data_IF_654568707548
#
_entry.id   IF_654568707548
#
_cell.length_a   1.000
_cell.length_b   1.000
_cell.length_c   1.000
_cell.angle_alpha   90.00
_cell.angle_beta   90.00
_cell.angle_gamma   90.00
#
_symmetry.space_group_name_H-M   'P 1'
#
loop_
_entity.id
_entity.type
_entity.pdbx_description
1 polymer ?
#
# COMPACT_ATOMS: atom_id res chain seq x y z
N UNK A 1 11.34 15.22 16.16
CA UNK A 1 12.32 14.47 16.07
C UNK A 1 12.99 13.94 15.13
N UNK A 2 14.31 14.13 14.70
CA UNK A 2 14.66 13.98 12.95
C UNK A 2 14.14 12.47 12.60
N UNK A 3 12.64 12.78 11.49
CA UNK A 3 12.62 11.53 10.64
C UNK A 3 13.70 11.34 9.79
N UNK A 4 13.84 10.12 9.41
CA UNK A 4 15.14 9.81 8.37
C UNK A 4 14.04 10.16 6.91
N UNK A 5 13.03 10.58 6.86
CA UNK A 5 12.49 10.54 5.52
C UNK A 5 13.15 11.08 4.28
N UNK A 6 13.67 12.41 4.51
CA UNK A 6 14.47 12.73 3.47
C UNK A 6 15.70 12.09 3.13
N UNK A 7 16.40 11.36 4.09
CA UNK A 7 17.21 10.08 3.80
C UNK A 7 16.75 9.19 2.63
N UNK A 8 15.76 8.78 3.42
CA UNK A 8 14.87 7.04 2.45
C UNK A 8 14.56 7.89 0.86
N UNK A 9 13.81 9.45 1.09
CA UNK A 9 13.56 9.84 -0.68
C UNK A 9 14.86 10.06 -1.21
N UNK A 10 16.34 10.73 -0.49
CA UNK A 10 17.35 10.51 -1.01
C UNK A 10 17.59 9.37 -2.14
N UNK A 11 17.97 8.57 -1.62
CA UNK A 11 18.13 7.06 -1.32
C UNK A 11 16.84 6.26 -2.93
N UNK A 12 15.74 6.21 -2.73
CA UNK A 12 15.10 6.65 -4.00
C UNK A 12 15.04 7.32 -4.91
N UNK A 13 15.58 8.44 -4.93
CA UNK A 13 15.83 9.28 -5.83
C UNK A 13 16.71 9.22 -6.73
N UNK A 14 18.05 8.71 -6.13
CA UNK A 14 19.26 8.28 -6.45
C UNK A 14 19.08 7.12 -6.79
N UNK A 15 18.19 5.86 -6.63
CA UNK A 15 17.80 4.71 -7.43
C UNK A 15 18.00 4.51 -8.86
N UNK A 16 18.07 3.68 -9.58
CA UNK A 16 17.78 3.54 -11.21
C UNK A 16 16.50 2.51 -10.83
N UNK A 17 16.47 1.91 -9.99
CA UNK A 17 15.34 0.65 -10.02
C UNK A 17 15.23 0.37 -8.25
N UNK A 18 13.75 0.02 -7.79
CA UNK A 18 13.69 -0.29 -6.77
C UNK A 18 13.23 -1.66 -6.66
N UNK A 19 13.84 -2.31 -4.83
CA UNK A 19 12.82 -3.66 -4.48
C UNK A 19 12.60 -3.33 -3.43
N UNK A 20 11.40 -3.67 -3.29
CA UNK A 20 10.65 -3.74 -1.73
C UNK A 20 10.77 -4.90 -1.18
N UNK A 21 11.11 -5.39 0.15
CA UNK A 21 11.12 -6.70 0.82
C UNK A 21 9.94 -6.28 2.16
N UNK A 22 8.95 -6.72 2.20
CA UNK A 22 7.96 -6.47 3.21
C UNK A 22 7.23 -7.81 4.32
N UNK A 23 7.85 -8.39 4.91
CA UNK A 23 7.16 -9.39 5.49
C UNK A 23 5.75 -9.37 6.33
N UNK A 24 5.32 -9.85 6.01
CA UNK A 24 3.85 -10.60 6.67
C UNK A 24 3.95 -10.42 8.25
N UNK A 25 3.00 -9.00 8.54
CA UNK A 25 3.26 -9.11 10.30
C UNK A 25 1.56 -8.92 10.63
N UNK A 26 0.81 -9.99 11.16
CA UNK A 26 -0.96 -9.54 11.70
C UNK A 26 -1.38 -9.37 10.48
N UNK A 27 -1.16 -10.46 9.08
CA UNK A 27 -2.09 -9.97 8.23
C UNK A 27 -1.54 -8.75 7.03
N UNK A 28 -0.86 -8.12 7.52
CA UNK A 28 -0.36 -6.83 6.81
C UNK A 28 0.48 -6.69 7.05
N UNK A 29 0.91 -5.17 6.05
CA UNK A 29 2.80 -5.38 5.90
C UNK A 29 3.39 -4.68 6.76
N UNK A 30 5.04 -4.52 7.06
CA UNK A 30 5.52 -4.50 8.12
C UNK A 30 5.21 -2.64 8.08
N UNK A 31 5.44 -2.54 8.99
CA UNK A 31 4.67 -1.08 9.76
C UNK A 31 5.46 -0.11 9.28
N UNK A 32 6.74 -0.28 9.34
CA UNK A 32 8.11 1.33 8.83
C UNK A 32 7.92 1.47 7.45
N UNK A 33 7.10 0.98 6.51
CA UNK A 33 6.27 1.21 5.52
C UNK A 33 5.17 1.99 5.88
N UNK A 34 4.15 1.93 6.74
CA UNK A 34 2.93 2.39 7.02
C UNK A 34 3.87 4.01 7.53
N UNK A 35 4.80 4.42 7.93
CA UNK A 35 5.45 5.24 8.99
C UNK A 35 5.64 6.31 8.06
N UNK A 36 6.48 5.75 6.74
CA UNK A 36 6.92 6.57 5.71
C UNK A 36 5.52 7.07 4.60
N UNK A 37 4.69 5.81 5.13
CA UNK A 37 3.30 6.37 3.79
C UNK A 37 2.75 7.46 4.61
N UNK A 38 2.46 7.58 6.43
CA UNK A 38 1.85 8.79 6.13
C UNK A 38 2.60 9.75 6.18
N UNK A 39 3.45 10.05 6.08
CA UNK A 39 3.88 11.39 5.43
C UNK A 39 3.83 12.01 3.94
N UNK A 40 3.58 10.94 3.27
CA UNK A 40 3.14 10.78 2.16
C UNK A 40 2.90 11.93 1.16
N UNK A 41 1.48 12.66 2.06
CA UNK A 41 1.14 13.74 2.35
C UNK A 41 1.88 15.37 1.91
N UNK A 42 2.90 14.94 2.70
CA UNK A 42 3.42 15.87 2.82
C UNK A 42 5.06 16.51 1.93
N UNK A 43 5.00 14.60 0.21
CA UNK A 43 5.74 15.37 -0.63
C UNK A 43 5.34 15.09 -1.61
N UNK A 44 3.81 15.02 -1.25
CA UNK A 44 2.70 14.43 -2.93
C UNK A 44 3.19 15.09 -4.33
N UNK A 45 3.15 16.66 -3.66
CA UNK A 45 3.46 17.85 -4.57
C UNK A 45 5.29 17.34 -5.77
N UNK A 46 5.85 16.87 -4.84
CA UNK A 46 6.75 16.73 -5.43
C UNK A 46 7.02 15.01 -6.40
N UNK A 47 6.12 14.46 -5.98
CA UNK A 47 5.99 12.91 -6.25
C UNK A 47 6.94 12.45 -7.19
N UNK A 48 5.99 13.28 -8.37
CA UNK A 48 6.73 13.61 -9.88
C UNK A 48 8.08 13.81 -10.48
N UNK A 49 8.49 14.73 -9.72
CA UNK A 49 9.76 15.39 -9.72
C UNK A 49 11.24 13.67 -9.39
N UNK A 50 10.64 13.36 -8.04
CA UNK A 50 11.49 12.47 -7.42
C UNK A 50 11.48 11.40 -8.28
N UNK A 51 10.29 10.44 -8.51
CA UNK A 51 9.95 8.61 -8.43
C UNK A 51 9.60 8.56 -9.82
N UNK A 52 8.56 9.23 -11.10
CA UNK A 52 7.84 9.15 -12.10
C UNK A 52 8.86 7.50 -12.43
N UNK A 53 8.06 6.25 -12.75
CA UNK A 53 8.16 5.45 -13.54
C UNK A 53 9.58 4.64 -13.39
N UNK A 54 10.06 5.07 -12.27
CA UNK A 54 11.22 4.28 -11.75
C UNK A 54 10.52 2.20 -11.55
N UNK A 55 10.96 1.50 -12.26
CA UNK A 55 10.79 0.21 -12.05
C UNK A 55 10.83 -0.81 -10.39
N UNK A 56 10.38 -1.14 -10.26
CA UNK A 56 9.74 -1.80 -8.95
C UNK A 56 9.59 -3.21 -8.89
N UNK A 57 9.82 -3.92 -8.21
CA UNK A 57 9.64 -5.31 -7.89
C UNK A 57 9.28 -5.41 -6.37
N UNK A 58 8.79 -6.36 -5.82
CA UNK A 58 7.94 -6.47 -4.56
C UNK A 58 8.00 -7.58 -4.58
N UNK A 59 8.25 -8.66 -3.01
CA UNK A 59 8.32 -9.44 -2.22
C UNK A 59 7.86 -9.34 -1.39
N UNK A 60 6.70 -10.38 -0.90
CA UNK A 60 6.36 -10.34 0.30
C UNK A 60 6.75 -12.15 1.13
N UNK A 61 7.36 -11.88 2.06
CA UNK A 61 7.63 -13.15 2.69
C UNK A 61 6.83 -13.27 3.51
N UNK A 62 5.95 -14.73 3.92
CA UNK A 62 5.24 -15.00 5.44
C UNK A 62 5.20 -16.63 5.46
N UNK A 63 5.19 -16.92 6.87
CA UNK A 63 5.52 -18.44 7.52
C UNK A 63 4.55 -18.86 7.03
N UNK A 64 2.72 -18.67 7.83
CA UNK A 64 1.62 -19.52 7.75
C UNK A 64 0.97 -19.47 6.61
N UNK A 65 0.84 -20.53 5.95
CA UNK A 65 -0.24 -20.80 4.51
C UNK A 65 -0.95 -20.13 4.87
N UNK A 66 -2.01 -19.16 3.79
CA UNK A 66 -2.88 -18.47 3.26
C UNK A 66 -3.23 -17.70 4.90
N UNK A 67 -2.27 -16.97 4.92
CA UNK A 67 -2.15 -15.90 6.18
C UNK A 67 -1.27 -14.87 5.37
N UNK A 68 -0.58 -14.54 4.33
CA UNK A 68 -0.70 -13.43 4.02
C UNK A 68 -1.46 -12.39 3.91
N UNK A 69 -2.66 -12.14 4.02
CA UNK A 69 -3.53 -11.29 4.35
C UNK A 69 -3.38 -9.86 3.29
N UNK A 70 -3.71 -8.95 3.35
CA UNK A 70 -3.56 -7.18 2.35
C UNK A 70 -2.14 -6.82 2.44
N UNK A 71 -1.20 -8.15 3.12
CA UNK A 71 0.49 -7.03 2.88
C UNK A 71 0.91 -7.11 1.67
N UNK A 72 0.64 -7.71 0.74
CA UNK A 72 1.01 -7.97 -0.57
C UNK A 72 0.64 -6.48 -1.28
N UNK A 73 -1.10 -6.17 -0.93
CA UNK A 73 -1.67 -4.93 -1.70
C UNK A 73 -1.30 -3.69 -0.83
N UNK A 74 -1.26 -3.78 0.98
CA UNK A 74 -0.55 -2.31 1.41
C UNK A 74 0.89 -2.11 0.83
N UNK A 75 1.78 -3.18 0.28
CA UNK A 75 3.06 -3.02 0.14
C UNK A 75 2.74 -2.27 -1.44
N UNK A 76 1.77 -2.77 -2.55
CA UNK A 76 2.04 -2.39 -3.66
C UNK A 76 1.85 -0.99 -3.74
N UNK A 77 0.40 -0.87 -2.54
CA UNK A 77 0.03 0.68 -2.65
C UNK A 77 1.01 1.83 -2.06
N UNK A 78 1.86 1.52 -1.37
CA UNK A 78 3.13 2.09 -0.83
C UNK A 78 3.78 2.55 -2.45
N UNK A 79 4.39 1.30 -2.81
CA UNK A 79 5.21 1.64 -4.21
C UNK A 79 4.89 2.96 -4.98
N UNK A 80 3.28 2.35 -5.02
CA UNK A 80 2.14 3.28 -6.37
C UNK A 80 2.33 4.80 -5.89
N UNK A 81 1.75 4.78 -4.59
CA UNK A 81 1.47 5.87 -3.88
C UNK A 81 2.91 6.89 -4.05
N UNK A 82 4.14 6.29 -3.73
CA UNK A 82 5.48 6.68 -4.30
C UNK A 82 5.60 7.21 -5.54
N UNK A 83 4.91 6.69 -6.78
CA UNK A 83 4.91 6.82 -7.96
C UNK A 83 5.62 5.38 -8.78
N UNK A 84 6.04 4.54 -7.87
CA UNK A 84 6.80 3.56 -8.82
C UNK A 84 6.23 2.97 -9.48
N UNK A 85 6.65 2.21 -10.75
CA UNK A 85 6.14 1.51 -11.58
C UNK A 85 6.37 -0.31 -10.93
N UNK A 86 5.45 -0.41 -10.55
CA UNK A 86 5.37 -2.01 -9.89
C UNK A 86 4.95 -3.24 -11.45
N UNK A 87 6.27 -3.73 -11.80
CA UNK A 87 6.19 -4.42 -13.01
C UNK A 87 6.21 -6.13 -12.51
N UNK A 88 6.18 -6.56 -11.03
CA UNK A 88 6.49 -8.15 -10.45
C UNK A 88 5.89 -8.06 -9.01
N UNK A 89 5.22 -8.78 -8.37
CA UNK A 89 5.34 -8.97 -7.07
C UNK A 89 5.07 -10.49 -7.15
N UNK A 90 6.36 -10.72 -6.15
CA UNK A 90 6.49 -12.18 -5.43
C UNK A 90 5.88 -12.20 -3.98
N UNK A 91 4.88 -13.14 -3.57
CA UNK A 91 4.97 -13.73 -2.03
C UNK A 91 5.28 -15.43 -2.04
N UNK A 92 6.56 -15.37 -0.86
CA UNK A 92 7.02 -16.19 -0.73
C UNK A 92 6.28 -16.77 0.38
N UNK A 93 5.55 -17.75 0.69
CA UNK A 93 5.92 -18.76 1.78
C UNK A 93 6.69 -19.36 2.25
N UNK A 94 7.68 -19.29 3.41
CA UNK A 94 8.59 -19.98 3.91
C UNK A 94 8.81 -19.56 5.35
N UNK A 95 8.97 -20.33 6.41
CA UNK A 95 9.06 -20.78 7.72
C UNK A 95 10.47 -20.18 8.15
N UNK A 96 11.17 -20.65 7.58
CA UNK A 96 12.39 -20.36 8.18
C UNK A 96 13.57 -18.91 7.66
N UNK A 97 14.29 -18.12 8.57
CA UNK A 97 15.63 -17.63 7.56
C UNK A 97 16.09 -18.99 6.86
N UNK A 98 16.48 -18.44 5.44
CA UNK A 98 17.34 -19.51 4.87
C UNK A 98 16.03 -20.70 3.89
N UNK A 99 15.10 -20.79 3.92
CA UNK A 99 14.43 -21.70 3.38
C UNK A 99 13.68 -21.32 2.18
N UNK A 100 13.93 -19.98 2.23
CA UNK A 100 13.64 -19.33 0.67
C UNK A 100 15.12 -19.46 -0.39
N UNK A 101 16.23 -20.13 -0.54
CA UNK A 101 16.93 -20.46 -0.99
C UNK A 101 16.78 -21.34 -1.45
N UNK A 102 15.78 -22.59 -1.47
CA UNK A 102 15.59 -23.34 -2.40
C UNK A 102 15.22 -22.74 -3.83
N UNK A 103 15.17 -24.09 -4.64
CA UNK A 103 15.22 -23.78 -5.89
C UNK A 103 14.17 -23.28 -6.84
N UNK A 104 13.18 -23.31 -6.53
CA UNK A 104 11.73 -22.93 -7.00
C UNK A 104 11.60 -21.35 -6.20
N UNK A 105 11.95 -21.02 -5.26
CA UNK A 105 12.47 -19.86 -4.69
C UNK A 105 13.18 -18.78 -5.83
N UNK A 106 14.25 -19.44 -5.94
CA UNK A 106 15.44 -18.99 -6.95
C UNK A 106 15.21 -18.72 -7.56
N UNK A 107 14.81 -19.42 -8.41
CA UNK A 107 14.30 -19.63 -10.10
C UNK A 107 12.92 -18.77 -9.98
N UNK A 108 11.22 -18.57 -9.22
CA UNK A 108 10.85 -17.35 -8.90
C UNK A 108 11.33 -15.77 -8.85
N UNK A 109 12.97 -15.71 -7.82
CA UNK A 109 13.06 -14.63 -7.20
C UNK A 109 14.54 -14.14 -8.97
N UNK A 110 14.80 -15.13 -9.62
CA UNK A 110 15.46 -15.00 -10.65
C UNK A 110 14.68 -14.48 -11.76
N UNK A 111 13.61 -14.75 -12.26
CA UNK A 111 12.38 -14.34 -13.03
C UNK A 111 12.01 -12.49 -13.00
N UNK A 112 11.98 -12.34 -11.33
CA UNK A 112 11.76 -11.43 -10.56
C UNK A 112 12.36 -10.19 -11.04
N UNK A 113 13.89 -10.87 -11.19
CA UNK A 113 14.99 -9.63 -10.91
C UNK A 113 15.40 -9.87 -12.48
N UNK A 114 14.66 -10.62 -13.46
CA UNK A 114 15.14 -10.47 -14.66
C UNK A 114 13.91 -9.28 -15.39
N UNK A 115 12.81 -9.27 -14.47
CA UNK A 115 12.07 -8.78 -15.07
C UNK A 115 12.17 -7.17 -14.70
N UNK A 116 12.89 -6.99 -13.47
CA UNK A 116 13.19 -5.44 -12.94
C UNK A 116 14.34 -5.20 -14.03
N UNK A 117 15.78 -5.75 -14.46
CA UNK A 117 16.69 -5.30 -15.42
C UNK A 117 16.07 -5.24 -16.71
N UNK A 118 15.02 -6.05 -17.45
CA UNK A 118 14.75 -5.94 -18.53
C UNK A 118 13.66 -4.64 -18.70
N UNK A 119 13.45 -4.52 -17.76
CA UNK A 119 11.89 -2.95 -17.63
C UNK A 119 10.62 -4.13 -18.40
N UNK A 120 10.63 -4.56 -17.94
CA UNK A 120 9.36 -6.14 -18.86
C UNK A 120 8.80 -6.59 -16.81
N UNK A 121 7.11 -6.67 -17.37
CA UNK A 121 6.65 -7.25 -16.39
C UNK A 121 6.29 -8.42 -16.19
N UNK A 122 6.05 -9.02 -15.33
CA UNK A 122 6.35 -10.40 -14.85
C UNK A 122 5.06 -10.70 -13.83
N UNK A 123 4.34 -11.65 -14.37
CA UNK A 123 2.94 -12.31 -13.43
C UNK A 123 3.16 -13.34 -13.01
N UNK A 124 3.05 -13.20 -11.55
CA UNK A 124 3.55 -14.65 -10.43
C UNK A 124 1.60 -15.03 -10.09
N UNK A 125 0.81 -14.50 -10.40
CA UNK A 125 -0.78 -14.17 -9.82
C UNK A 125 -1.24 -15.64 -10.03
N UNK A 126 -2.36 -16.09 -9.11
CA UNK A 126 -2.71 -17.67 -9.23
C UNK A 126 -4.25 -17.27 -10.30
N UNK A 127 -3.67 -17.90 -11.45
CA UNK A 127 -4.45 -18.22 -12.32
C UNK A 127 -5.97 -18.49 -11.77
N UNK A 128 -6.28 -19.11 -10.92
CA UNK A 128 -7.40 -19.44 -10.11
C UNK A 128 -8.63 -18.55 -9.53
N UNK A 129 -7.23 -17.62 -9.12
CA UNK A 129 -7.80 -16.23 -8.58
C UNK A 129 -8.12 -15.34 -9.56
N UNK A 130 -9.03 -13.95 -8.79
CA UNK A 130 -9.82 -13.22 -9.81
C UNK A 130 -8.59 -11.67 -9.32
N UNK A 131 -8.09 -10.94 -10.33
CA UNK A 131 -7.17 -10.29 -9.69
C UNK A 131 -7.98 -8.28 -10.53
N UNK A 132 -7.54 -7.73 -9.81
CA UNK A 132 -7.80 -6.14 -10.47
C UNK A 132 -7.03 -6.47 -12.01
N UNK A 133 -7.53 -6.17 -12.96
CA UNK A 133 -6.95 -6.25 -14.72
C UNK A 133 -5.96 -4.80 -14.64
N UNK A 134 -6.27 -3.47 -13.67
CA UNK A 134 -5.24 -2.27 -14.10
C UNK A 134 -4.83 -2.41 -13.03
N UNK A 135 -4.85 -2.87 -11.74
CA UNK A 135 -3.46 -2.58 -10.78
C UNK A 135 -3.36 -4.05 -9.81
N UNK A 136 -3.93 -5.37 -10.27
CA UNK A 136 -3.88 -6.37 -9.82
C UNK A 136 -3.92 -6.77 -8.53
N UNK A 137 -4.49 -6.09 -7.97
CA UNK A 137 -5.06 -6.03 -6.52
C UNK A 137 -6.31 -7.34 -6.59
N UNK A 138 -5.65 -8.30 -5.43
CA UNK A 138 -6.80 -9.57 -5.29
C UNK A 138 -7.77 -8.55 -4.19
N UNK A 139 -7.86 -7.50 -3.78
CA UNK A 139 -9.17 -7.06 -2.50
C UNK A 139 -9.87 -5.90 -3.70
N UNK A 140 -10.90 -7.16 -3.84
CA UNK A 140 -12.36 -6.65 -4.53
C UNK A 140 -13.07 -6.57 -3.51
N UNK A 141 -14.16 -5.21 -3.80
CA UNK A 141 -15.78 -5.25 -3.30
C UNK A 141 -16.40 -5.66 -4.40
N UNK A 142 -17.02 -6.75 -3.95
CA UNK A 142 -18.30 -7.45 -4.74
C UNK A 142 -19.67 -6.67 -4.43
N UNK A 143 -20.70 -5.97 -5.25
CA UNK A 143 -22.04 -5.33 -4.93
C UNK A 143 -22.76 -6.33 -5.28
N UNK A 144 -23.72 -6.18 -4.57
CA UNK A 144 -25.14 -6.83 -4.47
C UNK A 144 -26.18 -7.20 -6.06
N UNK A 145 -25.50 -6.22 -6.85
CA UNK A 145 -26.03 -5.95 -8.16
C UNK A 145 -24.94 -6.81 -9.14
N UNK A 146 -24.07 -7.89 -8.61
CA UNK A 146 -23.04 -8.47 -9.32
C UNK A 146 -21.93 -7.52 -10.40
N UNK A 147 -21.63 -6.57 -9.68
CA UNK A 147 -20.67 -5.47 -9.96
C UNK A 147 -19.57 -5.89 -8.94
N UNK A 148 -18.43 -5.19 -9.41
CA UNK A 148 -17.03 -5.44 -8.54
C UNK A 148 -16.80 -3.86 -8.81
N UNK A 149 -15.84 -3.49 -7.24
CA UNK A 149 -15.09 -2.07 -7.00
C UNK A 149 -13.51 -2.83 -6.31
N UNK A 150 -12.51 -2.40 -6.81
CA UNK A 150 -11.21 -2.29 -6.88
C UNK A 150 -11.16 -1.64 -5.12
N UNK A 151 -10.43 -1.57 -4.09
CA UNK A 151 -10.43 -0.66 -3.50
C UNK A 151 -8.96 -0.16 -3.58
N UNK A 152 -8.68 -0.73 -4.08
CA UNK A 152 -7.34 -0.07 -4.83
C UNK A 152 -6.92 0.93 -5.80
N UNK A 153 -7.24 1.00 -6.69
CA UNK A 153 -7.19 1.73 -8.01
C UNK A 153 -8.88 2.63 -8.23
N UNK A 154 -9.73 1.95 -7.50
CA UNK A 154 -11.09 2.71 -7.86
C UNK A 154 -11.77 1.76 -9.02
N UNK A 155 -10.81 0.58 -9.92
CA UNK A 155 -11.81 0.18 -11.16
C UNK A 155 -13.11 -0.45 -10.69
N UNK A 156 -13.84 -0.47 -11.39
CA UNK A 156 -14.89 -0.94 -11.42
C UNK A 156 -15.39 -1.88 -12.96
N UNK A 157 -16.07 -2.74 -12.50
CA UNK A 157 -16.89 -3.80 -13.55
C UNK A 157 -17.90 -4.59 -13.50
N UNK A 158 -18.05 -5.49 -13.92
CA UNK A 158 -19.06 -6.81 -13.79
C UNK A 158 -18.41 -8.29 -13.93
N UNK A 159 -19.37 -8.76 -12.54
CA UNK A 159 -19.06 -10.51 -13.38
C UNK A 159 -19.74 -11.08 -13.99
N UNK A 160 -18.74 -11.62 -14.92
CA UNK A 160 -19.64 -12.58 -15.59
C UNK A 160 -19.17 -14.09 -15.79
N UNK A 161 -20.59 -15.05 -15.89
CA UNK A 161 -20.83 -16.34 -15.76
C UNK A 161 -20.23 -17.10 -16.82
N UNK A 162 -19.38 -17.70 -17.30
CA UNK A 162 -19.22 -18.71 -18.46
C UNK A 162 -18.75 -20.13 -18.16
N UNK A 163 -19.83 -20.94 -18.70
CA UNK A 163 -19.40 -22.29 -18.40
C UNK A 163 -19.26 -22.59 -16.91
N UNK A 164 -19.66 -22.32 -15.84
CA UNK A 164 -19.37 -22.15 -14.41
C UNK A 164 -18.31 -21.27 -13.65
N UNK A 165 -17.74 -20.05 -14.84
CA UNK A 165 -16.19 -19.65 -14.16
C UNK A 165 -16.62 -18.25 -14.24
N UNK A 166 -15.84 -17.80 -13.08
CA UNK A 166 -16.18 -16.11 -12.62
C UNK A 166 -15.31 -15.46 -13.76
N UNK A 167 -16.26 -14.73 -14.58
CA UNK A 167 -14.51 -13.36 -15.50
C UNK A 167 -15.18 -12.55 -14.93
N UNK A 168 -14.03 -11.47 -15.12
CA UNK A 168 -14.23 -10.38 -14.47
C UNK A 168 -14.24 -9.36 -15.52
N UNK A 169 -15.04 -8.31 -16.45
CA UNK A 169 -15.31 -7.88 -17.51
C UNK A 169 -14.72 -6.03 -16.55
N UNK A 170 -14.19 -5.16 -17.26
CA UNK A 170 -14.15 -4.01 -16.53
C UNK A 170 -13.15 -3.25 -16.91
N UNK A 171 -13.24 -1.44 -16.73
CA UNK A 171 -12.26 -0.58 -17.12
C UNK A 171 -11.84 -0.06 -16.43
N UNK A 172 -11.10 0.56 -15.87
CA UNK A 172 -10.06 2.06 -15.18
C UNK A 172 -10.73 3.01 -16.26
N UNK A 173 -12.31 3.91 -15.34
CA UNK A 173 -12.29 4.87 -14.88
C UNK A 173 -11.66 5.49 -14.50
N UNK A 174 -10.80 4.96 -13.84
CA UNK A 174 -10.09 5.77 -12.40
C UNK A 174 -8.51 5.68 -12.09
N UNK A 175 -7.87 6.48 -13.04
CA UNK A 175 -6.23 6.11 -13.17
C UNK A 175 -6.03 6.73 -11.51
N UNK A 176 -6.48 5.99 -10.25
CA UNK A 176 -5.74 6.40 -8.86
C UNK A 176 -4.05 6.69 -8.82
N UNK A 177 -3.53 6.21 -9.64
CA UNK A 177 -2.43 5.91 -9.31
C UNK A 177 -1.18 6.63 -10.41
N UNK A 178 -1.91 7.27 -11.49
CA UNK A 178 -1.61 8.31 -12.13
C UNK A 178 -1.06 9.33 -12.10
N UNK A 179 0.21 10.28 -13.04
CA UNK A 179 -0.10 11.42 -12.75
C UNK A 179 -0.88 12.33 -12.62
N UNK A 180 -1.97 12.14 -13.35
CA UNK A 180 -3.41 12.50 -13.74
C UNK A 180 -4.16 12.79 -12.03
N UNK A 181 -4.26 11.47 -11.42
CA UNK A 181 -4.88 10.76 -11.01
C UNK A 181 -4.40 11.66 -9.47
N UNK A 182 -2.81 11.40 -8.73
CA UNK A 182 -2.38 12.48 -8.03
C UNK A 182 -2.75 13.56 -7.81
N UNK A 183 -2.40 14.56 -9.54
CA UNK A 183 -2.84 15.77 -8.84
C UNK A 183 -4.23 15.89 -8.92
N UNK A 184 -5.30 15.78 -9.37
CA UNK A 184 -6.52 15.74 -8.53
C UNK A 184 -6.78 15.67 -7.60
N UNK A 185 -6.25 14.44 -7.00
CA UNK A 185 -5.88 14.13 -5.69
C UNK A 185 -5.64 15.66 -4.52
N UNK A 186 -4.44 16.12 -5.21
CA UNK A 186 -4.03 17.22 -4.69
C UNK A 186 -4.94 18.70 -4.85
N UNK A 187 -5.58 18.44 -5.86
CA UNK A 187 -6.41 19.66 -6.21
C UNK A 187 -8.01 19.62 -4.97
N UNK A 188 -8.31 18.42 -4.91
CA UNK A 188 -8.92 18.15 -3.78
C UNK A 188 -9.14 18.32 -2.62
N UNK A 189 -7.78 17.92 -2.14
CA UNK A 189 -7.33 18.08 -0.47
C UNK A 189 -6.87 19.97 -0.45
N UNK A 190 -6.76 20.70 -1.51
CA UNK A 190 -6.74 22.02 -1.32
C UNK A 190 -8.27 22.52 -1.70
N UNK A 191 -9.19 21.96 -1.77
CA UNK A 191 -10.33 22.29 -2.13
C UNK A 191 -11.01 22.46 -0.50
N UNK A 192 -10.91 20.92 0.03
CA UNK A 192 -10.96 20.48 1.47
C UNK A 192 -10.69 21.60 2.49
N UNK A 193 -9.35 22.23 2.29
CA UNK A 193 -8.68 23.04 3.04
C UNK A 193 -9.13 24.22 3.47
N UNK A 194 -9.70 24.65 2.05
CA UNK A 194 -10.33 25.79 2.10
C UNK A 194 -11.41 25.85 2.67
N UNK A 195 -12.55 24.90 2.52
CA UNK A 195 -13.54 24.46 2.94
C UNK A 195 -13.47 24.55 4.56
N UNK A 196 -12.62 23.59 5.48
CA UNK A 196 -12.11 24.20 6.43
C UNK A 196 -11.93 25.25 7.28
N UNK A 197 -10.68 26.28 6.73
CA UNK A 197 -10.61 27.45 6.29
C UNK A 197 -11.92 28.70 6.67
N UNK A 198 -13.06 28.03 6.27
CA UNK A 198 -14.55 28.90 5.59
C UNK A 198 -15.14 28.41 6.87
N UNK A 199 -14.91 26.99 7.29
CA UNK A 199 -16.26 26.52 8.37
C UNK A 199 -15.04 26.30 9.69
N UNK A 200 -14.34 26.54 10.36
CA UNK A 200 -13.49 26.46 11.26
C UNK A 200 -14.17 26.96 12.53
N UNK A 201 -14.78 28.10 12.44
CA UNK A 201 -15.59 28.50 13.78
C UNK A 201 -16.30 27.06 14.65
N UNK A 202 -17.30 26.69 13.53
CA UNK A 202 -18.26 25.93 13.26
C UNK A 202 -17.76 24.25 13.89
N UNK A 203 -16.31 23.93 13.07
CA UNK A 203 -15.61 22.38 13.22
C UNK A 203 -15.39 22.97 14.67
N UNK A 204 -14.62 24.62 15.01
CA UNK A 204 -14.71 24.41 16.63
C UNK A 204 -15.12 24.33 17.79
N UNK A 205 -16.52 24.86 17.54
CA UNK A 205 -17.74 24.63 18.22
C UNK A 205 -18.45 22.95 18.26
N UNK A 206 -18.36 22.37 17.15
CA UNK A 206 -18.58 21.20 17.19
C UNK A 206 -17.34 20.42 18.30
N UNK A 207 -16.49 20.63 18.00
CA UNK A 207 -15.04 19.55 18.60
C UNK A 207 -15.02 20.30 20.35
N UNK A 208 -15.44 21.53 20.65
CA UNK A 208 -15.88 22.11 22.02
C UNK A 208 -16.93 20.97 23.11
N UNK A 209 -18.23 20.46 22.29
CA UNK A 209 -18.61 19.35 22.70
C UNK A 209 -18.16 18.11 23.29
N UNK A 210 -17.03 17.64 22.27
CA UNK A 210 -16.28 16.18 22.80
C UNK A 210 -15.41 16.54 24.27
N UNK A 211 -14.88 18.23 24.59
CA UNK A 211 -13.73 18.42 25.27
C UNK A 211 -13.98 17.33 26.99
N UNK A 212 -15.21 17.54 27.02
CA UNK A 212 -15.65 17.17 28.72
C UNK A 212 -15.38 15.26 28.54
N UNK A 213 -15.00 14.78 27.61
CA UNK A 213 -14.77 13.39 27.17
C UNK A 213 -13.88 13.23 27.31
N UNK A 214 -13.08 13.08 29.10
CA UNK A 214 -11.63 12.76 29.24
C UNK A 214 -11.93 11.56 29.37
N UNK A 215 -11.46 10.81 28.24
CA UNK A 215 -11.82 9.27 28.44
C UNK A 215 -10.22 8.23 28.33
N UNK A 216 -9.35 9.06 28.68
CA UNK A 216 -7.90 8.95 28.83
C UNK A 216 -7.68 8.39 29.53
N UNK A 217 -7.09 7.13 29.78
CA UNK A 217 -6.53 6.48 31.39
C UNK A 217 -5.39 7.12 31.44
N UNK A 218 -5.13 8.06 32.45
CA UNK A 218 -3.66 8.86 32.90
C UNK A 218 -3.56 7.82 33.50
N UNK A 219 -2.24 7.73 33.01
CA UNK A 219 -1.42 6.77 34.03
C UNK A 219 -1.04 7.02 35.05
N UNK A 220 -1.49 6.69 36.39
CA UNK A 220 -1.04 6.84 37.47
C UNK A 220 0.79 6.88 37.74
N UNK A 221 1.18 7.75 37.44
CA UNK A 221 2.46 7.77 38.20
C UNK A 221 2.72 7.06 39.59
N UNK A 222 3.00 5.75 39.33
CA UNK A 222 3.32 4.83 40.65
C UNK A 222 4.85 5.75 41.10
N UNK A 223 4.89 5.92 42.02
CA UNK A 223 5.81 6.38 43.23
C UNK A 223 6.91 5.55 43.36
N UNK A 224 7.85 4.95 42.50
CA UNK A 224 8.63 3.75 42.89
C UNK A 224 9.28 4.36 44.38
N UNK A 225 8.87 3.33 45.64
CA UNK A 225 9.88 3.56 46.53
C UNK A 225 9.62 1.96 46.49
N UNK A 226 11.09 1.64 45.63
CA UNK A 226 11.51 0.93 46.17
C UNK A 226 12.21 0.90 47.75
N UNK A 227 11.52 0.09 48.74
CA UNK A 227 12.33 -0.30 49.67
C UNK A 227 13.33 -1.30 49.73
N UNK A 228 14.31 -1.16 49.84
CA UNK A 228 15.33 -1.94 49.33
C UNK A 228 15.90 -2.62 50.69
N UNK A 229 14.98 -3.84 50.98
CA UNK A 229 15.78 -4.60 52.71
C UNK A 229 16.20 -6.50 51.22
#
# INVERSE_FOLDING_TARGET
MPDDLNFFLSRIREADKVIIVAPVYYLGQQTTLKLINDRMLSIQNDSEEYFKNKQCVIVVPHTIKDWEGYAREATMHFARFLGLKVTGTLVVNKTLPGDVLDEDSLTKIKKLTKSLVDNSTVDFSDPTLAYCPDCDSSLLQIQRNGRWRCIMCGSVGKWQVKDGEFFMNGTSEVERFSCEGMKEHGHVLTEVKEEYIRRRKAVAANQELYKEFDYWIKLQTRAKTLDCN
#
